data_IF_645988771846
#
_entry.id   IF_645988771846
#
_cell.length_a   1.000
_cell.length_b   1.000
_cell.length_c   1.000
_cell.angle_alpha   90.00
_cell.angle_beta   90.00
_cell.angle_gamma   90.00
#
_symmetry.space_group_name_H-M   'P 1'
#
loop_
_entity.id
_entity.type
_entity.pdbx_description
1 polymer ?
#
# COMPACT_ATOMS: atom_id res chain seq x y z
N UNK A 1 -28.44 35.28 -20.99
CA UNK A 1 -28.41 33.86 -19.54
C UNK A 1 -29.53 33.81 -18.74
N UNK A 2 -30.61 34.39 -19.07
CA UNK A 2 -31.50 34.06 -18.21
C UNK A 2 -32.22 32.90 -18.81
N UNK A 3 -32.29 32.04 -19.95
CA UNK A 3 -32.95 30.78 -19.96
C UNK A 3 -32.23 29.79 -18.93
N UNK A 4 -31.28 29.10 -18.21
CA UNK A 4 -30.79 28.40 -17.21
C UNK A 4 -31.45 28.44 -16.23
N UNK A 5 -31.74 29.38 -15.34
CA UNK A 5 -32.33 29.82 -14.20
C UNK A 5 -33.86 29.07 -14.07
N UNK A 6 -34.77 29.39 -15.31
CA UNK A 6 -36.39 29.40 -15.32
C UNK A 6 -37.22 28.05 -15.37
N UNK A 7 -35.95 27.40 -15.77
CA UNK A 7 -36.52 25.40 -15.82
C UNK A 7 -35.14 24.47 -15.56
N UNK A 8 -35.76 23.88 -14.60
CA UNK A 8 -35.05 22.73 -13.90
C UNK A 8 -34.47 21.43 -14.84
N UNK A 9 -35.37 21.60 -15.43
CA UNK A 9 -35.92 20.03 -16.50
C UNK A 9 -34.20 20.42 -17.90
N UNK A 10 -34.21 22.09 -18.18
CA UNK A 10 -33.68 22.16 -19.13
C UNK A 10 -32.16 22.45 -18.86
N UNK A 11 -31.56 23.22 -17.22
CA UNK A 11 -30.89 23.29 -16.36
C UNK A 11 -29.99 21.79 -16.44
N UNK A 12 -30.64 20.71 -15.47
CA UNK A 12 -30.06 19.66 -15.09
C UNK A 12 -30.06 18.69 -17.05
N UNK A 13 -30.17 18.69 -17.90
CA UNK A 13 -29.97 18.35 -19.21
C UNK A 13 -28.79 18.98 -19.69
N UNK A 14 -28.64 20.17 -19.52
CA UNK A 14 -27.40 20.57 -20.01
C UNK A 14 -26.29 20.86 -19.13
N UNK A 15 -26.49 20.44 -17.86
CA UNK A 15 -25.79 20.03 -16.57
C UNK A 15 -25.19 18.73 -16.84
N UNK A 16 -26.26 17.51 -17.24
CA UNK A 16 -25.21 16.57 -17.35
C UNK A 16 -24.66 16.12 -18.71
N UNK A 17 -24.85 16.91 -19.48
CA UNK A 17 -24.59 17.09 -20.80
C UNK A 17 -22.87 17.69 -20.41
N UNK A 18 -23.08 18.51 -20.08
CA UNK A 18 -21.73 19.46 -19.87
C UNK A 18 -20.64 18.31 -19.01
N UNK A 19 -20.94 17.92 -17.71
CA UNK A 19 -20.45 17.03 -16.84
C UNK A 19 -19.87 15.81 -17.42
N UNK A 20 -21.06 15.06 -18.52
CA UNK A 20 -20.34 13.86 -19.44
C UNK A 20 -19.31 13.98 -20.17
N UNK A 21 -19.48 15.64 -20.77
CA UNK A 21 -18.36 15.94 -21.59
C UNK A 21 -16.90 16.00 -20.90
N UNK A 22 -17.23 16.75 -19.72
CA UNK A 22 -16.25 16.47 -18.83
C UNK A 22 -14.99 15.50 -18.26
N UNK A 23 -16.15 14.39 -18.51
CA UNK A 23 -15.27 13.21 -17.89
C UNK A 23 -15.23 12.34 -19.10
N UNK A 24 -15.72 12.46 -20.69
CA UNK A 24 -15.36 12.41 -21.74
C UNK A 24 -14.71 12.40 -22.45
N UNK A 25 -13.58 14.02 -21.69
CA UNK A 25 -12.75 14.54 -22.57
C UNK A 25 -11.77 14.54 -22.25
N UNK A 26 -11.47 12.83 -21.23
CA UNK A 26 -9.70 12.11 -21.93
C UNK A 26 -9.83 11.80 -22.87
N UNK A 27 -8.65 12.60 -23.50
CA UNK A 27 -8.33 11.99 -25.20
C UNK A 27 -8.09 10.71 -25.35
N UNK A 28 -8.60 10.33 -26.41
CA UNK A 28 -8.22 8.67 -26.43
C UNK A 28 -6.88 7.90 -26.67
N UNK A 29 -5.94 9.01 -26.59
CA UNK A 29 -4.67 8.78 -26.59
C UNK A 29 -3.90 8.42 -24.95
N UNK A 30 -5.04 9.02 -24.06
CA UNK A 30 -5.00 8.90 -22.55
C UNK A 30 -5.01 7.54 -22.16
N UNK A 31 -4.55 6.26 -21.96
CA UNK A 31 -4.53 5.42 -21.05
C UNK A 31 -4.58 5.57 -20.09
N UNK A 32 -6.14 5.34 -19.60
CA UNK A 32 -6.41 5.19 -18.02
C UNK A 32 -5.92 4.28 -17.82
N UNK A 33 -5.02 4.46 -16.39
CA UNK A 33 -4.31 3.58 -15.79
C UNK A 33 -5.78 2.35 -15.19
N UNK A 34 -5.27 1.33 -14.79
CA UNK A 34 -5.96 -0.30 -14.12
C UNK A 34 -7.01 0.69 -13.44
N UNK A 35 -8.13 -0.03 -13.16
CA UNK A 35 -8.68 1.04 -11.66
C UNK A 35 -7.89 0.65 -10.44
N UNK A 36 -8.41 1.62 -9.60
CA UNK A 36 -7.53 1.93 -8.89
C UNK A 36 -7.84 0.08 -7.31
N UNK A 37 -7.53 -0.75 -7.57
CA UNK A 37 -7.94 -1.88 -6.58
C UNK A 37 -7.66 -1.45 -5.27
N UNK A 38 -8.84 -1.68 -3.94
CA UNK A 38 -8.76 -1.25 -2.61
C UNK A 38 -8.20 -2.39 -2.12
N UNK A 39 -7.31 -1.52 -1.40
CA UNK A 39 -6.21 -2.28 -0.66
C UNK A 39 -7.11 -3.10 0.89
N UNK A 40 -6.78 -4.30 0.41
CA UNK A 40 -7.14 -5.38 1.50
C UNK A 40 -7.11 -5.01 2.27
N UNK A 41 -5.90 -4.70 3.44
CA UNK A 41 -5.75 -4.69 4.37
C UNK A 41 -4.55 -3.59 4.94
N UNK A 42 -5.08 -2.88 6.00
CA UNK A 42 -4.41 -1.29 5.89
C UNK A 42 -4.57 -0.91 7.26
N UNK A 43 -2.70 -1.29 7.78
CA UNK A 43 -2.90 -0.51 9.07
C UNK A 43 -2.59 1.06 9.48
N UNK A 44 -3.33 1.61 10.57
CA UNK A 44 -2.96 2.95 10.87
C UNK A 44 -2.65 3.01 13.02
N UNK A 45 -1.15 3.43 12.30
CA UNK A 45 -0.43 3.42 13.78
C UNK A 45 -0.86 5.10 14.20
N UNK A 46 -1.11 5.18 15.59
CA UNK A 46 -2.15 5.90 16.03
C UNK A 46 -0.79 6.32 17.46
N UNK A 47 -0.03 5.01 17.81
CA UNK A 47 0.66 5.43 18.65
C UNK A 47 2.47 4.77 18.59
N UNK A 48 3.08 5.26 18.84
CA UNK A 48 4.62 4.63 18.65
C UNK A 48 5.26 5.99 19.88
N UNK A 49 5.95 5.23 20.86
CA UNK A 49 6.45 6.39 21.93
C UNK A 49 6.75 5.44 23.10
N UNK A 50 7.70 6.40 23.84
CA UNK A 50 8.32 5.27 25.09
C UNK A 50 7.16 6.00 26.32
N UNK A 51 7.18 5.33 27.19
CA UNK A 51 6.64 5.40 28.30
C UNK A 51 7.17 5.94 29.28
N UNK A 52 7.15 6.09 30.69
CA UNK A 52 7.38 6.47 32.01
C UNK A 52 8.84 5.27 32.41
N UNK A 53 8.44 3.95 31.97
CA UNK A 53 9.56 2.92 32.08
C UNK A 53 10.44 2.64 30.57
N UNK A 54 10.68 3.43 29.78
CA UNK A 54 11.09 3.35 28.62
C UNK A 54 10.91 2.19 27.67
N UNK A 55 9.67 1.73 28.03
CA UNK A 55 8.99 0.94 27.21
C UNK A 55 8.37 1.37 26.09
N UNK A 56 8.49 0.86 24.62
CA UNK A 56 7.58 0.90 24.00
C UNK A 56 5.77 1.01 23.75
N UNK A 57 5.11 2.18 23.96
CA UNK A 57 3.94 2.01 23.73
C UNK A 57 3.47 2.04 21.93
N UNK A 58 2.81 0.73 21.66
CA UNK A 58 2.26 0.71 20.14
C UNK A 58 1.14 0.21 20.58
N UNK A 59 0.40 1.61 19.82
CA UNK A 59 -0.84 1.38 19.42
C UNK A 59 -1.33 1.82 18.04
N UNK A 60 -2.84 1.01 17.65
CA UNK A 60 -3.49 1.52 16.27
C UNK A 60 -4.39 0.93 15.64
N UNK A 61 -5.03 1.25 14.48
CA UNK A 61 -6.12 0.19 14.15
C UNK A 61 -5.65 -0.44 12.44
N UNK A 62 -6.16 -1.40 12.66
CA UNK A 62 -5.98 -2.06 10.98
C UNK A 62 -7.66 -2.32 10.61
N UNK A 63 -7.78 -1.68 9.30
CA UNK A 63 -9.10 -1.67 8.11
C UNK A 63 -8.88 -3.41 7.22
N UNK A 64 -9.63 -4.24 7.93
CA UNK A 64 -9.87 -5.14 7.11
C UNK A 64 -10.58 -5.41 5.52
N UNK A 65 -10.76 -5.34 4.43
CA UNK A 65 -11.52 -5.52 4.09
C UNK A 65 -12.60 -6.92 3.38
N UNK A 66 -13.60 -6.80 3.86
CA UNK A 66 -14.63 -7.36 4.28
C UNK A 66 -15.82 -7.52 3.00
N UNK A 67 -15.79 -7.18 1.96
CA UNK A 67 -16.37 -6.81 0.61
C UNK A 67 -16.54 -8.70 0.36
N UNK A 68 -15.85 -9.27 0.24
CA UNK A 68 -16.27 -10.62 -0.05
C UNK A 68 -16.75 -11.75 0.79
N UNK A 69 -16.90 -11.03 2.52
CA UNK A 69 -17.54 -12.04 3.30
C UNK A 69 -16.97 -13.43 3.51
N UNK A 70 -18.39 -14.02 4.01
CA UNK A 70 -17.76 -15.28 4.81
C UNK A 70 -17.24 -16.49 4.36
N UNK A 71 -17.55 -16.56 2.96
CA UNK A 71 -17.23 -17.37 1.68
C UNK A 71 -15.63 -16.67 1.13
N UNK A 72 -15.36 -16.26 1.46
CA UNK A 72 -13.32 -15.61 1.11
C UNK A 72 -12.74 -15.46 3.05
N UNK A 73 -13.36 -16.07 4.16
CA UNK A 73 -12.79 -15.76 4.65
C UNK A 73 -12.60 -14.86 5.71
N UNK A 74 -13.95 -13.56 5.30
CA UNK A 74 -13.88 -12.36 5.43
C UNK A 74 -15.20 -11.93 6.18
N UNK A 75 -15.63 -12.96 7.36
CA UNK A 75 -16.51 -12.76 8.09
C UNK A 75 -15.87 -12.08 9.44
N UNK A 76 -16.23 -10.54 9.79
CA UNK A 76 -16.43 -9.74 10.97
C UNK A 76 -15.94 -10.78 12.50
N UNK A 77 -17.30 -11.66 12.31
CA UNK A 77 -17.69 -12.11 13.53
C UNK A 77 -16.97 -13.79 13.75
N UNK A 78 -15.74 -14.20 12.64
CA UNK A 78 -15.28 -15.64 12.56
C UNK A 78 -13.89 -15.23 12.01
N UNK A 79 -13.05 -13.74 11.88
CA UNK A 79 -12.14 -13.26 11.77
C UNK A 79 -11.34 -12.64 13.13
N UNK A 80 -10.00 -13.46 13.03
CA UNK A 80 -8.90 -13.03 13.87
C UNK A 80 -8.07 -12.37 13.51
N UNK A 81 -7.54 -10.87 13.90
CA UNK A 81 -7.12 -9.76 13.33
C UNK A 81 -5.96 -10.01 14.29
N UNK A 82 -4.45 -10.39 14.11
CA UNK A 82 -3.35 -10.22 15.03
C UNK A 82 -2.08 -9.49 14.26
N UNK A 83 -1.46 -9.15 15.08
CA UNK A 83 -0.02 -8.70 14.76
C UNK A 83 1.16 -9.42 15.14
N UNK A 84 1.64 -10.29 14.34
CA UNK A 84 3.11 -11.18 14.72
C UNK A 84 4.21 -9.47 14.44
N UNK A 85 5.15 -10.09 15.35
CA UNK A 85 6.17 -8.57 14.87
C UNK A 85 7.91 -8.88 15.20
N UNK A 86 8.68 -8.59 14.79
CA UNK A 86 10.12 -8.88 15.09
C UNK A 86 10.75 -8.16 16.81
N UNK A 87 11.55 -8.07 16.84
CA UNK A 87 12.31 -7.37 17.83
C UNK A 87 13.78 -6.52 17.60
N UNK A 88 14.38 -5.55 18.13
CA UNK A 88 15.22 -5.18 17.50
C UNK A 88 16.71 -5.85 16.59
N UNK A 89 16.74 -6.65 17.19
CA UNK A 89 17.55 -7.99 16.39
C UNK A 89 16.85 -8.64 15.10
N UNK A 90 15.82 -8.40 14.93
CA UNK A 90 15.07 -8.90 13.49
C UNK A 90 14.17 -10.23 14.02
N UNK A 91 14.47 -10.86 15.17
CA UNK A 91 13.88 -12.13 15.69
C UNK A 91 12.85 -11.82 15.76
N UNK A 92 11.29 -12.87 14.76
CA UNK A 92 9.96 -12.81 15.08
C UNK A 92 10.06 -13.49 16.79
N UNK A 93 8.56 -12.91 17.19
CA UNK A 93 8.51 -12.41 18.54
C UNK A 93 6.95 -13.47 18.47
N UNK A 94 7.63 -14.79 19.58
CA UNK A 94 6.30 -15.69 19.46
C UNK A 94 5.09 -15.55 20.17
N UNK A 95 4.98 -14.05 20.64
CA UNK A 95 3.53 -13.40 21.08
C UNK A 95 2.94 -12.94 19.98
N UNK A 96 1.80 -12.98 19.77
CA UNK A 96 1.01 -12.17 19.08
C UNK A 96 0.75 -11.16 19.79
N UNK A 97 0.64 -9.91 18.96
CA UNK A 97 -0.73 -8.63 19.78
C UNK A 97 -1.95 -8.70 19.18
N UNK A 98 -2.74 -9.54 20.19
CA UNK A 98 -4.24 -9.30 20.34
C UNK A 98 -5.09 -7.64 19.79
N UNK A 99 -6.30 -8.03 18.74
CA UNK A 99 -6.08 -6.66 18.35
C UNK A 99 -8.12 -7.03 18.91
N UNK A 100 -9.18 -6.04 19.05
CA UNK A 100 -10.33 -5.65 19.05
C UNK A 100 -10.90 -5.14 17.58
N UNK A 101 -12.28 -5.99 17.77
CA UNK A 101 -13.13 -5.42 16.34
C UNK A 101 -13.59 -4.30 17.35
N UNK A 102 -13.64 -2.87 16.31
CA UNK A 102 -14.23 -1.84 16.62
C UNK A 102 -16.13 -1.48 15.89
N UNK A 103 -15.89 -2.10 14.89
CA UNK A 103 -16.93 -1.79 14.00
C UNK A 103 -16.41 -1.60 12.59
N UNK A 104 -17.58 -1.69 10.96
CA UNK A 104 -17.47 -1.51 10.17
C UNK A 104 -17.72 -0.40 9.58
N UNK A 105 -16.96 0.14 8.69
CA UNK A 105 -17.46 1.23 7.30
C UNK A 105 -17.55 1.08 5.95
N UNK A 106 -18.40 1.76 5.06
CA UNK A 106 -18.87 1.37 4.42
C UNK A 106 -17.77 2.30 3.10
N UNK A 107 -17.33 1.53 1.93
CA UNK A 107 -16.73 2.42 0.78
C UNK A 107 -17.69 3.05 -0.17
N UNK A 108 -17.29 3.74 -0.88
CA UNK A 108 -18.07 4.80 -1.96
C UNK A 108 -18.43 3.75 -3.13
N UNK A 109 -18.19 2.87 -3.17
CA UNK A 109 -18.29 1.58 -4.30
C UNK A 109 -19.39 0.10 -4.23
N UNK A 110 -19.43 0.21 -2.61
CA UNK A 110 -20.07 -0.89 -1.95
C UNK A 110 -18.89 -1.96 -1.38
N UNK A 111 -17.75 -1.35 -1.18
CA UNK A 111 -16.59 -1.74 -0.13
C UNK A 111 -17.37 -2.24 1.36
N UNK A 112 -17.09 -2.83 1.92
CA UNK A 112 -17.46 -3.12 3.38
C UNK A 112 -16.17 -3.41 3.77
N UNK A 113 -15.90 -2.87 4.79
CA UNK A 113 -14.47 -3.00 5.48
C UNK A 113 -14.74 -2.90 7.32
N UNK A 114 -13.80 -4.23 8.09
CA UNK A 114 -13.86 -3.88 9.17
C UNK A 114 -12.78 -3.32 10.18
N UNK A 115 -13.06 -2.65 11.45
CA UNK A 115 -12.18 -2.75 12.01
C UNK A 115 -11.50 -2.99 13.09
N UNK A 116 -10.08 -2.80 13.56
CA UNK A 116 -9.66 -3.62 14.29
C UNK A 116 -8.45 -2.82 15.00
N UNK A 117 -9.23 -2.32 16.55
CA UNK A 117 -7.79 -1.90 17.32
C UNK A 117 -6.91 -2.70 18.19
N UNK A 118 -5.17 -2.20 18.03
CA UNK A 118 -4.67 -2.63 19.16
C UNK A 118 -4.50 -1.55 19.90
N UNK A 119 -3.59 -2.44 21.47
CA UNK A 119 -2.93 -1.05 22.21
C UNK A 119 -2.06 -2.17 22.97
N UNK A 120 -0.57 -2.12 23.21
CA UNK A 120 0.21 -2.67 23.79
C UNK A 120 1.50 -2.17 24.18
N UNK A 121 2.21 -2.35 24.95
CA UNK A 121 3.38 -1.85 25.65
C UNK A 121 4.39 -2.73 24.92
N UNK A 122 5.28 -2.98 24.89
CA UNK A 122 7.07 -3.50 24.14
C UNK A 122 8.44 -2.84 24.47
N UNK A 123 8.48 -3.91 25.36
CA UNK A 123 10.32 -4.13 26.02
C UNK A 123 11.18 -4.19 25.06
N UNK A 124 10.79 -5.27 24.23
CA UNK A 124 12.31 -5.11 23.30
C UNK A 124 12.18 -4.74 22.19
N UNK A 125 11.46 -3.60 21.84
CA UNK A 125 11.36 -2.87 20.48
C UNK A 125 11.01 -3.81 18.99
N UNK A 126 10.35 -2.91 18.63
CA UNK A 126 9.64 -3.46 17.40
C UNK A 126 10.66 -2.60 16.01
N UNK A 127 10.93 -3.78 14.91
CA UNK A 127 11.34 -3.32 13.70
C UNK A 127 10.31 -3.45 12.62
N UNK A 128 10.28 -5.03 12.60
CA UNK A 128 8.71 -5.16 11.00
C UNK A 128 7.38 -5.76 12.26
N UNK A 129 6.55 -5.68 11.76
CA UNK A 129 5.46 -6.15 12.24
C UNK A 129 4.60 -6.96 11.17
N UNK A 130 4.05 -8.16 11.14
CA UNK A 130 2.99 -8.73 10.03
C UNK A 130 1.42 -8.64 10.57
N UNK A 131 0.74 -8.73 10.05
CA UNK A 131 -0.78 -8.67 10.06
C UNK A 131 -1.26 -9.84 9.99
N UNK A 132 -1.33 -10.82 10.66
CA UNK A 132 -1.93 -11.94 10.52
C UNK A 132 -3.37 -12.05 10.88
N UNK A 133 -4.10 -12.80 9.63
CA UNK A 133 -5.70 -13.17 9.19
C UNK A 133 -5.79 -14.64 9.81
N UNK A 134 -6.82 -14.82 10.37
CA UNK A 134 -7.05 -16.19 10.95
C UNK A 134 -8.28 -16.33 11.25
N UNK A 135 -9.32 -17.01 10.37
CA UNK A 135 -10.38 -17.42 10.33
C UNK A 135 -10.87 -18.76 11.39
N UNK A 136 -11.37 -18.67 12.78
CA UNK A 136 -11.07 -19.19 13.59
C UNK A 136 -11.75 -20.70 13.78
N UNK A 137 -13.17 -20.51 13.08
CA UNK A 137 -13.57 -21.89 12.89
C UNK A 137 -13.15 -23.12 11.97
N UNK A 138 -12.49 -22.50 11.22
CA UNK A 138 -11.45 -23.60 10.02
C UNK A 138 -10.18 -23.69 10.03
N UNK A 139 -9.34 -22.51 11.20
CA UNK A 139 -7.95 -22.24 11.64
C UNK A 139 -7.00 -21.82 10.45
N UNK A 140 -7.99 -21.67 9.30
CA UNK A 140 -7.40 -21.16 8.06
C UNK A 140 -6.56 -19.45 7.73
N UNK A 141 -5.33 -19.48 7.42
CA UNK A 141 -4.63 -18.43 7.64
C UNK A 141 -4.66 -17.57 6.16
N UNK A 142 -5.62 -16.40 6.49
CA UNK A 142 -5.99 -15.85 4.82
C UNK A 142 -5.37 -14.87 4.35
N UNK A 143 -4.66 -14.08 5.02
CA UNK A 143 -3.59 -13.28 4.72
C UNK A 143 -2.21 -12.77 5.54
N UNK A 144 -1.00 -12.30 5.46
CA UNK A 144 -0.31 -12.28 5.93
C UNK A 144 0.18 -10.10 5.20
N UNK A 145 -0.17 -9.52 5.92
CA UNK A 145 0.62 -8.48 5.52
C UNK A 145 2.21 -7.57 5.43
N UNK A 146 3.08 -7.49 5.01
CA UNK A 146 4.28 -7.60 4.95
C UNK A 146 5.26 -6.24 4.82
N UNK A 147 5.08 -5.19 5.89
CA UNK A 147 5.81 -3.87 5.09
C UNK A 147 6.55 -4.02 6.77
N UNK A 148 7.94 -3.84 5.72
CA UNK A 148 9.21 -3.62 6.49
C UNK A 148 9.43 -1.84 6.38
N UNK A 149 9.91 -1.56 8.18
CA UNK A 149 9.70 -0.13 8.85
C UNK A 149 10.94 -0.38 8.90
N UNK A 150 12.02 0.93 8.13
CA UNK A 150 13.12 1.49 8.83
C UNK A 150 12.69 3.07 8.66
N UNK A 151 12.39 3.68 9.77
CA UNK A 151 12.07 5.40 9.83
C UNK A 151 13.39 5.99 10.25
N UNK A 152 14.24 6.63 9.72
CA UNK A 152 15.74 7.76 9.98
C UNK A 152 15.26 8.73 9.76
N UNK A 153 14.91 9.58 10.85
CA UNK A 153 15.01 11.13 10.18
C UNK A 153 13.69 11.58 9.12
N UNK A 154 12.30 10.78 9.51
CA UNK A 154 11.41 11.69 8.92
C UNK A 154 11.71 10.83 7.39
N UNK A 155 12.38 9.93 6.65
CA UNK A 155 12.01 8.96 6.16
C UNK A 155 11.93 7.68 6.22
N UNK A 156 11.18 7.02 5.10
CA UNK A 156 11.13 5.48 4.98
C UNK A 156 11.82 4.89 3.91
N UNK A 157 12.72 3.45 4.60
CA UNK A 157 13.63 3.26 3.15
C UNK A 157 12.93 1.73 2.73
N UNK A 158 12.64 1.82 1.91
CA UNK A 158 12.26 0.67 0.95
C UNK A 158 13.38 -0.16 0.16
N UNK A 159 13.88 -1.22 -0.40
CA UNK A 159 14.47 -1.84 -1.51
C UNK A 159 13.70 -2.31 -2.18
N UNK A 160 13.45 -2.69 -3.40
CA UNK A 160 12.67 -3.02 -4.48
C UNK A 160 13.67 -4.02 -4.85
N UNK A 161 13.61 -5.15 -4.86
CA UNK A 161 14.25 -6.18 -5.41
C UNK A 161 13.39 -7.19 -6.61
N UNK A 162 14.53 -7.05 -7.55
CA UNK A 162 13.75 -7.89 -8.85
C UNK A 162 14.78 -8.82 -9.32
N UNK A 163 13.82 -10.30 -9.79
CA UNK A 163 15.05 -11.07 -10.48
C UNK A 163 14.58 -11.13 -11.81
N UNK A 164 15.66 -11.18 -12.68
CA UNK A 164 15.83 -11.03 -14.27
C UNK A 164 16.35 -12.39 -14.84
N UNK A 165 15.75 -12.96 -15.65
CA UNK A 165 16.19 -14.10 -16.36
C UNK A 165 17.79 -13.65 -17.13
N UNK A 166 19.07 -14.62 -16.85
CA UNK A 166 20.55 -14.10 -17.14
C UNK A 166 20.48 -13.47 -18.97
N UNK A 167 19.71 -14.11 -19.80
CA UNK A 167 19.80 -13.42 -20.85
C UNK A 167 19.08 -11.97 -21.16
N UNK A 168 18.46 -11.54 -20.14
CA UNK A 168 17.88 -10.23 -20.36
C UNK A 168 18.15 -9.49 -19.07
N UNK A 169 19.65 -9.89 -18.22
CA UNK A 169 20.35 -9.58 -17.22
C UNK A 169 21.44 -8.47 -17.55
N UNK A 170 21.76 -8.21 -18.72
CA UNK A 170 22.22 -7.20 -19.24
C UNK A 170 21.98 -5.98 -19.95
N UNK A 171 20.25 -5.76 -19.57
CA UNK A 171 20.36 -4.96 -19.84
C UNK A 171 19.65 -3.77 -18.66
N UNK A 172 19.85 -2.42 -18.83
CA UNK A 172 19.59 -1.45 -17.84
C UNK A 172 18.65 -1.52 -17.08
N UNK A 173 18.32 -2.03 -16.07
CA UNK A 173 17.24 -2.22 -15.39
C UNK A 173 16.72 -0.62 -14.23
N UNK A 174 15.96 0.07 -14.68
CA UNK A 174 15.30 1.38 -13.80
C UNK A 174 13.72 1.04 -13.19
N UNK A 175 13.58 2.12 -12.24
CA UNK A 175 12.23 2.20 -11.50
C UNK A 175 12.64 3.53 -11.57
N UNK A 176 10.99 3.79 -12.16
CA UNK A 176 10.28 5.01 -12.58
C UNK A 176 9.32 4.87 -11.08
N UNK A 177 9.56 6.15 -10.04
CA UNK A 177 9.14 6.08 -9.23
C UNK A 177 8.31 7.74 -8.86
N UNK A 178 6.92 7.78 -8.47
CA UNK A 178 6.08 8.68 -8.35
C UNK A 178 5.43 8.79 -7.04
N UNK A 179 6.29 9.82 -6.50
CA UNK A 179 6.47 10.54 -4.94
C UNK A 179 4.85 11.65 -4.74
N UNK A 180 3.91 11.74 -3.83
CA UNK A 180 3.64 12.72 -3.31
C UNK A 180 4.07 13.99 -2.32
N UNK A 181 4.36 15.00 -3.00
CA UNK A 181 4.77 15.88 -2.28
C UNK A 181 3.96 16.89 -1.74
N UNK A 182 4.24 17.32 -0.55
CA UNK A 182 2.88 18.62 -0.10
C UNK A 182 3.30 20.37 -0.22
N UNK A 183 2.58 20.77 -0.93
CA UNK A 183 2.97 22.08 -1.00
C UNK A 183 2.42 22.97 -0.29
N UNK A 184 3.50 23.95 0.24
CA UNK A 184 2.77 24.67 0.83
C UNK A 184 1.79 25.64 0.63
N UNK A 185 0.54 25.87 0.84
CA UNK A 185 -0.35 26.82 0.52
C UNK A 185 -1.68 25.64 -0.36
N UNK A 186 -0.71 24.56 -0.56
CA UNK A 186 -1.45 24.27 -1.23
C UNK A 186 -2.42 22.76 -0.69
N UNK A 187 -4.01 22.76 -1.17
CA UNK A 187 -4.29 21.14 -0.88
C UNK A 187 -4.10 20.17 -1.70
N UNK A 188 -3.80 20.79 -2.89
CA UNK A 188 -3.00 19.36 -3.92
C UNK A 188 -1.65 19.20 -3.43
N UNK A 189 -1.48 18.12 -3.62
CA UNK A 189 0.22 17.81 -3.53
C UNK A 189 0.35 17.34 -4.69
N UNK A 190 2.27 17.86 -4.99
CA UNK A 190 2.66 17.52 -6.02
C UNK A 190 2.57 15.90 -6.46
N UNK A 191 2.94 15.40 -7.55
CA UNK A 191 3.43 14.15 -8.35
C UNK A 191 5.26 14.59 -8.32
N UNK A 192 6.07 14.11 -8.12
CA UNK A 192 7.53 13.97 -8.02
C UNK A 192 7.87 12.66 -8.45
N UNK A 193 8.53 12.72 -10.00
CA UNK A 193 8.85 11.24 -10.39
C UNK A 193 10.62 11.38 -9.88
N UNK A 194 11.04 10.22 -9.85
CA UNK A 194 12.10 9.58 -9.80
C UNK A 194 12.60 8.61 -10.39
N UNK A 195 13.76 8.58 -11.21
CA UNK A 195 14.31 7.64 -11.89
C UNK A 195 15.13 6.81 -11.10
N UNK A 196 15.33 5.81 -10.33
CA UNK A 196 16.16 4.88 -9.91
C UNK A 196 16.45 4.03 -10.44
N UNK A 197 18.22 3.38 -10.69
CA UNK A 197 18.71 2.32 -11.49
C UNK A 197 18.79 1.80 -10.61
N UNK A 198 18.41 0.49 -10.96
CA UNK A 198 18.75 -0.69 -9.90
C UNK A 198 20.93 -1.07 -10.05
N UNK A 199 21.24 -1.86 -8.90
CA UNK A 199 22.24 -2.57 -9.25
C UNK A 199 22.00 -3.81 -8.92
N UNK A 200 23.14 -4.31 -9.95
CA UNK A 200 22.91 -5.81 -10.18
C UNK A 200 23.78 -6.36 -8.80
N UNK A 201 23.27 -7.84 -8.45
CA UNK A 201 24.13 -8.18 -7.12
C UNK A 201 24.57 -9.74 -7.43
N UNK A 202 25.50 -10.06 -6.99
CA UNK A 202 26.27 -11.40 -6.74
C UNK A 202 25.28 -12.70 -6.68
N UNK A 203 23.87 -12.08 -6.47
CA UNK A 203 22.74 -13.61 -5.88
C UNK A 203 22.60 -13.82 -7.17
N UNK A 204 22.50 -15.22 -7.56
CA UNK A 204 21.72 -15.76 -8.24
C UNK A 204 20.77 -16.77 -8.19
N UNK A 205 19.90 -16.99 -8.68
CA UNK A 205 18.36 -17.87 -8.42
C UNK A 205 18.01 -18.25 -9.21
N UNK A 206 18.72 -19.69 -9.61
CA UNK A 206 18.66 -20.36 -10.98
C UNK A 206 19.34 -19.84 -12.20
N UNK A 207 18.71 -19.71 -13.26
CA UNK A 207 18.59 -18.69 -14.18
C UNK A 207 17.94 -17.11 -13.93
N UNK A 208 18.27 -16.76 -13.21
CA UNK A 208 17.52 -15.51 -12.75
C UNK A 208 18.78 -14.92 -11.87
N UNK A 209 19.16 -13.33 -12.06
CA UNK A 209 19.92 -12.39 -11.61
C UNK A 209 19.04 -11.83 -10.78
N UNK A 210 19.60 -11.52 -9.64
CA UNK A 210 18.89 -10.47 -8.56
C UNK A 210 19.29 -9.00 -8.84
N UNK A 211 18.68 -8.46 -8.98
CA UNK A 211 19.03 -6.57 -8.55
C UNK A 211 18.14 -5.88 -7.39
N UNK A 212 18.93 -4.90 -6.99
CA UNK A 212 18.32 -3.91 -5.80
C UNK A 212 18.71 -2.45 -6.23
N UNK A 213 16.90 -1.74 -5.82
CA UNK A 213 17.59 -0.24 -5.86
C UNK A 213 16.76 0.09 -4.91
N UNK A 214 18.10 0.63 -4.02
CA UNK A 214 17.57 1.53 -2.36
C UNK A 214 16.40 2.58 -2.89
N UNK A 215 15.38 2.92 -2.42
CA UNK A 215 14.17 3.84 -3.00
C UNK A 215 14.36 4.27 -1.25
N UNK A 216 14.47 5.77 -1.19
CA UNK A 216 13.95 6.66 -0.25
C UNK A 216 12.42 7.01 -0.19
N UNK A 217 11.38 7.00 0.81
CA UNK A 217 10.07 7.34 0.36
C UNK A 217 9.69 8.97 1.90
N UNK A 218 9.28 9.41 1.58
CA UNK A 218 8.97 10.46 2.11
C UNK A 218 7.63 9.97 3.35
N UNK A 219 7.52 10.18 4.52
CA UNK A 219 6.68 9.52 5.38
C UNK A 219 4.82 10.24 4.96
N UNK A 220 5.25 11.68 4.06
CA UNK A 220 3.99 12.06 3.21
C UNK A 220 3.77 11.52 2.48
N UNK A 221 4.03 10.82 1.65
CA UNK A 221 4.15 9.95 0.39
C UNK A 221 3.41 8.74 0.53
N UNK A 222 2.76 8.19 1.45
CA UNK A 222 1.89 6.93 1.09
C UNK A 222 1.03 6.25 0.47
N UNK A 223 1.58 6.45 -0.76
CA UNK A 223 0.80 6.12 -1.85
C UNK A 223 1.50 6.28 -3.21
N UNK A 224 2.71 5.93 -3.20
CA UNK A 224 3.90 5.32 -4.33
C UNK A 224 3.67 4.81 -5.23
N UNK A 225 3.07 5.04 -6.37
CA UNK A 225 3.11 3.64 -7.50
C UNK A 225 4.78 3.77 -8.20
N UNK A 226 5.13 3.11 -8.69
CA UNK A 226 6.44 2.66 -9.23
C UNK A 226 6.47 1.37 -10.64
N UNK A 227 6.91 1.82 -11.44
CA UNK A 227 7.13 1.12 -12.52
C UNK A 227 8.38 1.29 -12.58
N UNK A 228 9.10 -0.62 -12.89
CA UNK A 228 10.08 -1.19 -12.89
C UNK A 228 9.83 -1.99 -14.63
N UNK A 229 10.93 -1.03 -15.41
CA UNK A 229 11.49 -1.33 -16.57
C UNK A 229 13.06 -2.11 -16.88
N UNK A 230 12.76 -2.31 -18.15
CA UNK A 230 14.55 -2.52 -18.64
C UNK A 230 14.85 -1.52 -20.42
N UNK A 231 15.24 -0.65 -20.43
CA UNK A 231 15.11 0.18 -20.67
C UNK A 231 15.93 0.03 -22.40
N UNK A 232 15.21 -0.55 -23.31
CA UNK A 232 15.60 -1.30 -24.32
C UNK A 232 14.45 -1.55 -25.12
N UNK A 233 13.70 -1.68 -26.58
CA UNK A 233 12.69 -2.31 -27.37
C UNK A 233 12.51 -4.03 -27.07
N UNK A 234 12.97 -4.63 -26.66
CA UNK A 234 13.36 -6.16 -26.34
C UNK A 234 13.11 -6.19 -24.66
N UNK A 235 13.12 -4.90 -24.03
CA UNK A 235 12.86 -4.60 -22.16
C UNK A 235 11.53 -5.38 -21.65
N UNK A 236 11.18 -5.61 -20.59
CA UNK A 236 10.55 -5.97 -19.95
C UNK A 236 9.85 -4.89 -19.20
N UNK A 237 8.18 -4.74 -18.88
CA UNK A 237 8.01 -3.74 -18.10
C UNK A 237 7.47 -3.88 -16.90
N UNK A 238 7.14 -3.78 -15.70
CA UNK A 238 6.49 -4.19 -14.85
C UNK A 238 5.69 -2.64 -14.52
N UNK A 239 4.12 -2.33 -14.37
CA UNK A 239 3.83 -1.08 -14.03
C UNK A 239 2.86 -0.66 -13.06
N UNK A 240 2.73 0.38 -12.56
CA UNK A 240 2.00 0.45 -11.36
C UNK A 240 2.03 -0.43 -9.99
N UNK A 241 3.38 -0.88 -10.12
CA UNK A 241 3.50 -1.34 -8.57
C UNK A 241 3.29 -0.43 -7.35
N UNK A 242 2.42 -0.93 -6.22
CA UNK A 242 1.88 -0.36 -5.47
C UNK A 242 3.41 -0.71 -4.20
N UNK A 243 4.03 -0.15 -3.40
CA UNK A 243 4.56 -0.26 -1.79
C UNK A 243 4.08 -0.99 -0.58
N UNK A 244 2.44 -1.06 -0.87
CA UNK A 244 1.81 -1.46 -0.23
C UNK A 244 1.38 -3.47 -0.46
N UNK A 245 1.61 -3.52 -1.97
CA UNK A 245 1.41 -4.71 -2.67
C UNK A 245 2.95 -5.81 -2.55
N UNK A 246 3.92 -5.02 -2.26
CA UNK A 246 4.80 -5.59 -2.17
C UNK A 246 5.08 -7.01 -1.34
N UNK A 247 5.01 -8.00 -1.99
CA UNK A 247 5.70 -9.71 -1.11
C UNK A 247 7.34 -9.65 -1.17
N UNK A 248 7.68 -9.97 0.33
CA UNK A 248 9.15 -10.00 0.60
C UNK A 248 9.64 -11.35 -0.06
N UNK A 249 10.34 -11.46 -0.78
CA UNK A 249 10.53 -12.73 -1.24
C UNK A 249 11.39 -13.07 -0.56
N UNK A 250 11.03 -14.35 -0.06
CA UNK A 250 12.24 -15.38 0.94
C UNK A 250 13.69 -15.45 0.35
#
# INVERSE_FOLDING_TARGET
MTALAARQATFESRCSKLFARMIDSVPSSVSLSDPLEVIDIKPYITGLYLDAASDIVFAGRIRVRTTDGPSAGRDPNDLAVRLARTSRLDVWSSNLIETTYVGDAYGPYGEIFAWYEFETVIGNGIMRFNIQLTVPSTGEKTAESCVAWEAVDGASFMTAVVSVHTELALLPLKVDLVQHERRQGSIKRALVEEVISFTRTTEKRGDYVVFKAPITLDMGAWRTTFDVYQDSPAGARISFLRTEECSPSA
#
